data_IF_075498029868
#
_entry.id   IF_075498029868
#
_cell.length_a   1.000
_cell.length_b   1.000
_cell.length_c   1.000
_cell.angle_alpha   90.00
_cell.angle_beta   90.00
_cell.angle_gamma   90.00
#
_symmetry.space_group_name_H-M   'P 1'
#
loop_
_entity.id
_entity.type
_entity.pdbx_description
1 polymer ?
#
# COMPACT_ATOMS: atom_id res chain seq x y z
N UNK A 1 0.75 17.88 -18.39
CA UNK A 1 -0.38 17.38 -17.56
C UNK A 1 0.57 17.63 -16.38
N UNK A 2 -0.17 18.16 -14.97
CA UNK A 2 0.07 18.67 -14.29
C UNK A 2 1.32 17.22 -13.52
N UNK A 3 2.21 17.22 -12.54
CA UNK A 3 3.00 16.40 -12.03
C UNK A 3 2.37 16.12 -10.42
N UNK A 4 1.82 14.82 -10.39
CA UNK A 4 1.16 14.32 -8.67
C UNK A 4 2.21 14.29 -8.15
N UNK A 5 2.21 15.22 -7.27
CA UNK A 5 3.30 14.89 -5.74
C UNK A 5 2.45 14.30 -4.68
N UNK A 6 2.67 12.67 -4.65
CA UNK A 6 2.44 11.50 -3.59
C UNK A 6 3.11 11.76 -2.15
N UNK A 7 3.71 13.12 -2.06
CA UNK A 7 4.19 13.79 -0.65
C UNK A 7 3.75 14.35 -0.06
N UNK A 8 3.19 15.28 -1.30
CA UNK A 8 1.88 16.66 -0.87
C UNK A 8 1.66 16.82 0.45
N UNK A 9 1.79 17.45 1.36
CA UNK A 9 1.26 17.78 2.88
C UNK A 9 -0.65 17.85 2.38
N UNK A 10 -0.82 18.67 1.46
CA UNK A 10 -2.32 18.40 1.00
C UNK A 10 -3.58 16.99 1.49
N UNK A 11 -2.57 16.22 1.56
CA UNK A 11 -3.11 14.48 1.23
C UNK A 11 -3.35 14.40 2.99
N UNK A 12 -3.10 15.20 3.62
CA UNK A 12 -2.82 14.77 5.29
C UNK A 12 -2.32 14.04 5.78
N UNK A 13 -1.10 13.09 5.00
CA UNK A 13 -0.20 12.12 5.31
C UNK A 13 -0.38 11.77 7.22
N UNK A 14 -0.16 10.46 7.36
CA UNK A 14 -0.85 10.31 9.17
C UNK A 14 1.02 9.85 9.74
N UNK A 15 1.84 10.20 10.35
CA UNK A 15 3.05 9.78 11.04
C UNK A 15 2.63 9.48 12.37
N UNK A 16 3.56 8.44 12.60
CA UNK A 16 3.68 7.60 13.53
C UNK A 16 4.89 6.56 14.01
N UNK A 17 4.96 6.54 15.39
CA UNK A 17 6.30 5.67 15.48
C UNK A 17 5.95 4.46 16.52
N UNK A 18 4.80 4.26 16.58
CA UNK A 18 3.63 3.30 16.87
C UNK A 18 4.32 1.95 16.79
N UNK A 19 4.83 0.96 17.72
CA UNK A 19 5.27 -0.36 17.67
C UNK A 19 4.36 -1.17 17.02
N UNK A 20 3.37 -1.20 17.22
CA UNK A 20 2.23 -1.66 16.59
C UNK A 20 0.84 -1.05 16.46
N UNK A 21 0.48 -0.99 14.50
CA UNK A 21 -0.42 -0.12 14.45
C UNK A 21 -1.70 -0.84 13.51
N UNK A 22 -2.54 -0.38 12.68
CA UNK A 22 -3.45 -0.79 12.17
C UNK A 22 -3.86 0.06 10.80
N UNK A 23 -3.53 -0.27 9.41
CA UNK A 23 -4.47 0.32 8.46
C UNK A 23 -6.08 -0.67 8.36
N UNK A 24 -6.96 0.77 8.59
CA UNK A 24 -8.40 0.17 8.25
C UNK A 24 -8.94 1.19 7.08
N UNK A 25 -10.02 0.15 6.77
CA UNK A 25 -10.98 1.02 5.11
C UNK A 25 -12.35 0.20 6.24
N UNK A 26 -13.27 1.27 5.87
CA UNK A 26 -14.44 1.55 6.35
C UNK A 26 -15.08 0.66 5.04
N UNK A 27 -14.34 0.39 3.79
CA UNK A 27 -14.99 0.57 2.58
C UNK A 27 -16.52 1.55 2.30
N UNK A 28 -16.41 2.63 2.66
CA UNK A 28 -17.13 4.18 2.63
C UNK A 28 -17.04 4.64 1.71
N UNK A 29 -17.45 5.94 1.60
CA UNK A 29 -16.85 7.14 0.53
C UNK A 29 -15.30 7.52 1.39
N UNK A 30 -14.97 7.10 2.67
CA UNK A 30 -13.45 7.80 3.09
C UNK A 30 -12.37 7.01 2.72
N UNK A 31 -11.21 7.95 3.02
CA UNK A 31 -10.11 7.39 2.50
C UNK A 31 -9.92 6.29 3.71
N UNK A 32 -8.68 5.35 3.19
CA UNK A 32 -7.87 4.31 4.48
C UNK A 32 -7.27 5.53 5.40
N UNK A 33 -6.84 4.79 6.98
CA UNK A 33 -6.99 5.59 7.89
C UNK A 33 -6.24 4.55 9.17
N UNK A 34 -4.86 4.98 9.56
CA UNK A 34 -4.18 4.62 10.70
C UNK A 34 -4.84 4.41 12.22
N UNK A 35 -4.75 3.51 12.62
CA UNK A 35 -5.86 3.01 14.23
C UNK A 35 -4.67 2.49 15.01
N UNK A 36 -4.77 3.18 16.14
CA UNK A 36 -3.22 2.31 17.35
C UNK A 36 -4.37 0.85 18.04
N UNK A 37 -5.77 0.99 18.07
CA UNK A 37 -6.45 -0.43 18.36
C UNK A 37 -7.11 -1.23 17.28
N UNK A 38 -7.03 -2.46 17.14
CA UNK A 38 -7.63 -2.85 16.38
C UNK A 38 -8.93 -2.64 16.70
N UNK A 39 -9.49 -2.70 15.27
CA UNK A 39 -11.51 -2.33 15.22
C UNK A 39 -11.66 -3.61 14.25
N UNK A 40 -12.80 -3.54 13.86
CA UNK A 40 -13.60 -4.75 12.79
C UNK A 40 -13.12 -4.09 11.51
N UNK A 41 -12.84 -2.89 11.20
CA UNK A 41 -12.20 -2.42 9.58
C UNK A 41 -11.03 -2.28 10.16
N UNK A 42 -10.48 -3.06 10.82
CA UNK A 42 -8.54 -3.13 10.52
C UNK A 42 -8.00 -4.83 9.48
N UNK A 43 -7.66 -3.85 8.42
CA UNK A 43 -7.38 -4.73 7.45
C UNK A 43 -6.12 -5.15 7.49
N UNK A 44 -5.12 -4.47 7.58
CA UNK A 44 -3.71 -4.59 7.67
C UNK A 44 -3.47 -4.38 9.25
N UNK A 45 -2.29 -5.27 9.73
CA UNK A 45 -1.47 -5.31 10.95
C UNK A 45 -0.74 -4.88 10.49
N UNK A 46 0.33 -3.41 10.73
CA UNK A 46 1.88 -3.16 10.50
C UNK A 46 2.79 -3.25 12.03
N UNK A 47 3.59 -3.83 11.71
CA UNK A 47 4.61 -3.77 13.08
C UNK A 47 6.09 -3.60 12.60
N UNK A 48 5.96 -2.38 13.62
CA UNK A 48 7.23 -1.29 13.45
C UNK A 48 8.09 -1.90 14.90
N UNK A 49 8.46 -2.88 14.77
CA UNK A 49 9.44 -3.00 15.97
C UNK A 49 10.15 -2.07 16.21
N UNK A 50 11.29 -1.58 15.73
CA UNK A 50 12.25 -0.89 15.97
C UNK A 50 11.44 0.87 16.38
N UNK A 51 10.37 1.32 15.93
CA UNK A 51 9.61 2.09 15.89
C UNK A 51 10.07 3.62 15.33
N UNK A 52 10.54 2.97 14.13
CA UNK A 52 10.84 3.89 12.79
C UNK A 52 9.66 5.16 12.74
N UNK A 53 10.30 6.40 12.24
CA UNK A 53 9.16 7.53 11.91
C UNK A 53 8.48 6.66 10.36
N UNK A 54 7.38 6.47 10.47
CA UNK A 54 6.26 6.28 9.65
C UNK A 54 5.62 7.21 9.41
N UNK A 55 5.64 7.49 7.75
CA UNK A 55 4.17 8.02 7.23
C UNK A 55 3.22 7.41 6.37
N UNK A 56 2.09 7.38 6.78
CA UNK A 56 0.98 6.02 5.67
C UNK A 56 0.32 7.85 4.83
N UNK A 57 0.02 7.25 3.94
CA UNK A 57 -0.72 7.82 3.40
C UNK A 57 -1.61 7.01 2.36
N UNK A 58 -3.07 8.11 2.64
CA UNK A 58 -3.75 7.51 2.05
C UNK A 58 -3.93 7.58 0.39
N UNK A 59 -4.23 7.15 -0.17
CA UNK A 59 -4.26 7.04 -1.98
C UNK A 59 -5.38 6.94 -2.62
N UNK A 60 -6.62 6.70 -2.73
CA UNK A 60 -7.63 6.18 -3.03
C UNK A 60 -8.28 7.03 -1.92
N UNK A 61 -9.10 7.76 -2.92
CA UNK A 61 -10.11 9.01 -2.50
C UNK A 61 -9.19 10.16 -1.97
N UNK A 62 -8.01 10.39 -2.15
CA UNK A 62 -7.18 11.47 -1.27
C UNK A 62 -6.32 11.86 -2.78
N UNK A 63 -5.14 11.15 -2.45
CA UNK A 63 -4.57 11.52 -3.90
C UNK A 63 -4.99 11.81 -5.48
N UNK A 64 -4.72 13.35 -5.80
CA UNK A 64 -5.45 13.34 -6.98
C UNK A 64 -5.17 12.95 -8.55
N UNK A 65 -5.38 11.52 -8.11
CA UNK A 65 -5.50 10.64 -9.62
C UNK A 65 -6.98 10.81 -10.43
N UNK A 66 -6.90 11.07 -11.57
CA UNK A 66 -7.75 11.29 -12.33
C UNK A 66 -8.35 9.80 -12.69
N UNK A 67 -9.45 9.62 -12.89
CA UNK A 67 -10.63 8.54 -13.16
C UNK A 67 -10.03 7.83 -14.05
N UNK A 68 -9.67 8.47 -15.23
CA UNK A 68 -9.53 8.11 -16.55
C UNK A 68 -8.29 7.26 -15.91
N UNK A 69 -7.29 7.53 -15.07
CA UNK A 69 -5.88 6.78 -14.90
C UNK A 69 -6.51 5.12 -14.28
N UNK A 70 -7.79 5.15 -14.07
CA UNK A 70 -7.71 3.88 -13.56
C UNK A 70 -7.93 3.46 -12.42
N UNK A 71 -8.10 2.55 -11.56
CA UNK A 71 -8.35 2.29 -9.89
C UNK A 71 -6.53 2.54 -9.48
N UNK A 72 -6.81 2.63 -8.36
CA UNK A 72 -5.37 3.02 -7.56
C UNK A 72 -5.47 2.18 -6.14
N UNK A 73 -4.14 1.73 -5.67
CA UNK A 73 -4.44 1.04 -3.97
C UNK A 73 -4.84 2.21 -2.85
N UNK A 74 -5.00 1.71 -2.01
CA UNK A 74 -5.99 2.71 -0.93
C UNK A 74 -5.01 3.41 -0.17
N UNK A 75 -3.12 2.68 -0.09
CA UNK A 75 -2.39 3.53 0.49
C UNK A 75 -0.86 2.97 0.42
N UNK A 76 -0.32 4.47 0.91
CA UNK A 76 1.47 4.33 0.75
C UNK A 76 2.08 4.01 2.40
N UNK A 77 2.98 3.25 2.64
CA UNK A 77 3.65 3.57 3.48
C UNK A 77 5.29 4.27 3.24
N UNK A 78 6.05 5.26 3.76
CA UNK A 78 6.88 5.18 4.11
C UNK A 78 7.65 5.49 4.95
N UNK A 79 9.11 5.13 5.21
CA UNK A 79 9.88 5.40 6.23
C UNK A 79 11.35 4.96 5.57
N UNK A 80 12.22 5.57 6.30
CA UNK A 80 14.01 5.99 5.83
C UNK A 80 13.61 6.15 3.93
N UNK A 81 14.85 4.84 3.75
CA UNK A 81 14.59 4.70 1.93
C UNK A 81 13.70 3.46 1.61
N UNK A 82 12.66 3.47 2.15
CA UNK A 82 11.66 2.29 1.95
C UNK A 82 10.22 3.11 1.53
N UNK A 83 9.42 2.29 0.59
CA UNK A 83 8.07 2.82 -0.23
C UNK A 83 7.32 1.62 -0.16
N UNK A 84 6.14 1.13 1.01
CA UNK A 84 4.97 0.26 0.41
C UNK A 84 4.05 0.37 0.01
N UNK A 85 3.46 0.26 -0.94
CA UNK A 85 1.89 0.54 -1.63
C UNK A 85 1.06 -0.95 -0.93
N UNK A 86 0.30 -0.20 -0.59
CA UNK A 86 -0.91 -1.01 -0.08
C UNK A 86 -2.17 -1.02 -0.22
N UNK A 87 -2.85 -2.55 -0.81
CA UNK A 87 -4.10 -2.70 -1.00
C UNK A 87 -4.91 -3.01 -0.18
N UNK A 88 -6.07 -3.29 0.27
CA UNK A 88 -6.71 -3.52 1.38
C UNK A 88 -7.85 -4.06 0.43
N UNK A 89 -8.17 -5.27 1.04
CA UNK A 89 -9.58 -6.36 0.61
C UNK A 89 -10.25 -6.93 1.87
N UNK A 90 -11.75 -6.70 2.02
CA UNK A 90 -12.46 -7.71 2.84
C UNK A 90 -13.39 -8.45 1.62
N UNK A 91 -12.60 -9.36 1.02
CA UNK A 91 -13.54 -10.48 -0.17
C UNK A 91 -12.68 -11.82 0.13
N UNK A 92 -13.99 -12.88 0.12
CA UNK A 92 -13.62 -14.13 0.25
C UNK A 92 -13.21 -14.94 -1.28
N UNK A 93 -13.50 -14.32 -2.28
CA UNK A 93 -12.76 -14.95 -3.74
C UNK A 93 -12.29 -13.88 -4.87
N UNK A 94 -11.62 -13.75 -6.04
CA UNK A 94 -11.86 -12.90 -6.62
C UNK A 94 -10.92 -12.05 -6.85
N UNK A 95 -10.28 -11.52 -5.27
CA UNK A 95 -9.91 -10.38 -4.95
C UNK A 95 -8.00 -10.18 -5.22
N UNK A 96 -7.60 -10.96 -5.18
CA UNK A 96 -6.54 -11.03 -5.44
C UNK A 96 -5.47 -9.97 -6.89
N UNK A 97 -6.16 -10.99 -7.97
CA UNK A 97 -5.74 -10.17 -9.65
C UNK A 97 -6.23 -8.79 -9.82
N UNK A 98 -7.15 -8.34 -8.97
CA UNK A 98 -8.11 -6.98 -8.86
C UNK A 98 -6.93 -6.23 -8.07
N UNK A 99 -6.60 -6.84 -6.58
CA UNK A 99 -5.58 -5.97 -5.60
C UNK A 99 -4.26 -5.99 -6.34
N UNK A 100 -3.93 -6.45 -7.27
CA UNK A 100 -2.92 -6.46 -7.77
C UNK A 100 -2.68 -5.75 -8.86
N UNK A 101 -3.58 -5.43 -9.98
CA UNK A 101 -4.30 -4.47 -10.77
C UNK A 101 -4.15 -3.22 -10.30
N UNK A 102 -4.98 -2.84 -9.34
CA UNK A 102 -4.37 -1.58 -8.27
C UNK A 102 -3.19 -1.42 -8.28
N UNK A 103 -2.47 -2.23 -7.61
CA UNK A 103 -1.17 -2.16 -7.13
C UNK A 103 -0.21 -1.74 -7.92
N UNK A 104 0.06 -2.27 -9.22
CA UNK A 104 1.17 -2.02 -10.45
C UNK A 104 0.27 -0.66 -10.74
N UNK A 105 -0.89 -0.49 -11.10
CA UNK A 105 -1.68 0.99 -12.01
C UNK A 105 -1.17 1.93 -10.81
N UNK A 106 -1.05 1.95 -9.73
CA UNK A 106 -0.06 3.03 -9.00
C UNK A 106 1.23 3.23 -8.34
N UNK A 107 1.59 1.88 -8.57
CA UNK A 107 3.07 1.78 -9.05
C UNK A 107 3.84 2.95 -10.45
N UNK A 108 2.62 2.16 -11.10
CA UNK A 108 3.21 2.86 -12.56
C UNK A 108 2.97 4.41 -12.68
N UNK A 109 1.40 4.74 -12.04
CA UNK A 109 1.67 6.62 -12.21
C UNK A 109 2.42 6.91 -10.97
N UNK A 110 2.64 6.69 -9.91
CA UNK A 110 4.08 6.80 -8.72
C UNK A 110 5.45 7.07 -9.93
N UNK A 111 5.76 6.08 -10.34
CA UNK A 111 6.94 5.91 -11.31
C UNK A 111 7.00 7.44 -12.27
N UNK A 112 5.87 7.72 -13.06
CA UNK A 112 5.66 8.73 -14.14
C UNK A 112 6.02 9.91 -13.28
N UNK A 113 5.71 10.10 -11.97
CA UNK A 113 5.63 11.70 -11.21
C UNK A 113 6.89 11.55 -9.91
N UNK A 114 7.98 10.17 -9.78
CA UNK A 114 8.64 10.34 -8.94
C UNK A 114 9.76 9.17 -9.00
N UNK A 115 10.50 9.44 -8.95
CA UNK A 115 12.11 8.51 -8.73
C UNK A 115 12.21 7.53 -7.97
N UNK A 116 11.92 6.38 -8.83
CA UNK A 116 11.56 5.43 -7.81
C UNK A 116 13.11 4.60 -7.52
N UNK A 117 13.87 5.00 -7.42
CA UNK A 117 15.33 4.65 -7.61
C UNK A 117 15.84 5.81 -5.99
N UNK A 118 15.35 6.82 -6.05
CA UNK A 118 15.69 6.94 -4.32
C UNK A 118 14.98 6.21 -3.13
N UNK A 119 14.60 4.90 -3.68
CA UNK A 119 13.98 3.64 -2.77
C UNK A 119 14.63 2.59 -2.32
N UNK A 120 15.31 2.53 -1.81
CA UNK A 120 16.02 1.32 -1.66
C UNK A 120 15.42 -0.10 -0.76
N UNK A 121 14.43 0.11 -0.51
CA UNK A 121 13.09 -1.02 -0.27
C UNK A 121 11.90 -0.73 -0.92
N UNK A 122 11.27 -1.53 -1.84
CA UNK A 122 10.35 -1.27 -2.67
C UNK A 122 9.07 -2.71 -2.31
N UNK A 123 8.08 -2.26 -1.54
CA UNK A 123 7.32 -3.70 -1.45
C UNK A 123 5.92 -3.16 -2.06
N UNK A 124 4.57 -4.33 -2.35
CA UNK A 124 3.32 -4.38 -2.82
C UNK A 124 2.52 -5.12 -2.21
N UNK A 125 1.84 -5.14 -1.17
CA UNK A 125 1.27 -5.27 -0.02
C UNK A 125 -0.67 -5.46 -0.65
N UNK A 126 -1.06 -6.34 -0.87
CA UNK A 126 -2.15 -7.27 -1.12
C UNK A 126 -2.87 -7.81 -0.10
N UNK A 127 -3.12 -7.01 1.04
CA UNK A 127 -3.88 -7.20 2.42
C UNK A 127 -5.39 -7.62 2.14
N UNK A 128 -5.52 -8.76 2.94
CA UNK A 128 -7.33 -9.17 3.30
C UNK A 128 -7.12 -9.63 4.66
N UNK A 129 -8.41 -9.29 5.24
CA UNK A 129 -8.94 -9.17 6.64
C UNK A 129 -9.55 -10.79 6.16
N UNK A 130 -10.04 -11.57 5.65
CA UNK A 130 -10.63 -12.59 5.15
C UNK A 130 -9.48 -13.54 4.73
N UNK A 131 -8.38 -13.69 5.20
CA UNK A 131 -7.44 -14.72 4.23
C UNK A 131 -6.32 -14.80 5.10
N UNK A 132 -6.27 -14.37 6.28
CA UNK A 132 -4.67 -14.63 7.26
C UNK A 132 -3.51 -15.38 6.59
N UNK A 133 -4.38 -16.17 6.27
CA UNK A 133 -3.27 -17.10 5.73
C UNK A 133 -3.36 -17.07 4.03
N UNK A 134 -1.92 -16.82 3.35
CA UNK A 134 -1.49 -16.82 1.88
C UNK A 134 -0.69 -17.47 1.73
N UNK A 135 -0.94 -17.84 0.40
CA UNK A 135 -0.27 -18.73 -0.05
C UNK A 135 0.90 -18.00 -1.26
N UNK A 136 2.46 -18.03 -0.52
CA UNK A 136 3.53 -17.57 -1.00
C UNK A 136 3.11 -17.74 -2.47
N UNK A 137 3.82 -16.53 -3.00
CA UNK A 137 4.22 -16.69 -4.66
C UNK A 137 5.43 -17.82 -4.98
N UNK A 138 5.34 -18.49 -6.16
CA UNK A 138 6.65 -18.74 -6.50
C UNK A 138 7.14 -17.75 -7.42
N UNK A 139 8.47 -18.02 -7.08
CA UNK A 139 9.64 -17.58 -7.58
C UNK A 139 9.44 -16.85 -8.30
N UNK A 140 9.35 -17.51 -9.61
CA UNK A 140 9.03 -16.83 -11.41
C UNK A 140 8.30 -15.69 -10.99
N UNK A 141 7.11 -15.48 -10.65
CA UNK A 141 6.14 -15.00 -10.40
C UNK A 141 6.80 -13.43 -9.49
N UNK A 142 7.26 -13.83 -8.33
CA UNK A 142 7.97 -12.71 -7.63
C UNK A 142 9.31 -12.06 -8.41
N UNK A 143 9.82 -12.94 -9.44
CA UNK A 143 10.67 -12.30 -10.48
C UNK A 143 10.14 -11.04 -11.41
N UNK A 144 8.85 -11.92 -12.08
CA UNK A 144 8.21 -11.55 -12.86
C UNK A 144 7.70 -9.66 -12.70
N UNK A 145 7.28 -9.90 -11.41
CA UNK A 145 6.92 -8.94 -10.95
C UNK A 145 7.59 -7.85 -10.69
N UNK A 146 8.63 -8.03 -9.78
CA UNK A 146 10.18 -7.22 -9.64
C UNK A 146 10.37 -6.45 -11.08
N UNK A 147 10.40 -7.54 -11.88
CA UNK A 147 11.27 -6.84 -13.30
C UNK A 147 9.79 -5.82 -13.67
N UNK A 148 8.59 -6.21 -13.89
CA UNK A 148 7.46 -5.69 -14.38
C UNK A 148 7.41 -4.09 -13.94
N UNK A 149 7.48 -4.13 -12.19
CA UNK A 149 6.56 -2.96 -11.45
C UNK A 149 8.49 -2.51 -11.02
N UNK A 150 9.55 -2.09 -11.33
CA UNK A 150 10.47 -0.90 -11.70
C UNK A 150 11.23 -1.60 -9.77
N UNK A 151 11.20 -2.61 -9.67
CA UNK A 151 11.95 -3.34 -8.36
C UNK A 151 10.94 -3.68 -7.04
N UNK A 152 9.87 -3.23 -7.34
CA UNK A 152 8.35 -3.64 -6.36
C UNK A 152 8.77 -5.26 -5.49
N UNK A 153 8.76 -5.64 -4.76
CA UNK A 153 8.71 -7.01 -4.25
C UNK A 153 6.61 -7.20 -3.87
N UNK A 154 6.11 -8.36 -4.60
CA UNK A 154 4.64 -8.32 -4.46
C UNK A 154 4.69 -9.07 -2.95
N UNK A 155 3.38 -8.80 -1.95
CA UNK A 155 3.13 -9.48 -0.73
C UNK A 155 1.50 -10.23 -0.75
N UNK A 156 1.23 -11.35 -0.78
CA UNK A 156 -0.31 -11.15 -0.16
C UNK A 156 -0.07 -11.82 0.85
N UNK A 157 -0.03 -10.76 2.41
CA UNK A 157 -0.41 -11.13 3.93
C UNK A 157 -1.33 -9.82 4.32
N UNK A 158 -1.79 -9.67 5.61
CA UNK A 158 -2.60 -8.87 6.35
C UNK A 158 -1.35 -7.84 7.33
N UNK A 159 -0.38 -8.98 7.32
CA UNK A 159 0.64 -8.28 8.51
C UNK A 159 2.21 -7.58 7.65
N UNK A 160 2.29 -6.46 7.55
CA UNK A 160 3.18 -5.68 7.10
C UNK A 160 4.47 -5.42 8.09
N UNK A 161 5.77 -6.16 7.66
CA UNK A 161 6.96 -5.84 8.72
C UNK A 161 7.48 -4.69 8.08
N UNK A 162 7.74 -3.60 8.84
CA UNK A 162 8.81 -2.47 8.80
C UNK A 162 10.61 -2.91 9.00
#
# INVERSE_FOLDING_TARGET
MMKIDFFDKKYNPTTTTEPLFYIADEQLEQPAYVKNVKCDYSVAEVRNRERKSVIFTAIDKNVDIAPSQGRRCDGMITFDSAIFFIELKDQKEGWKTAAFEQLKNTIHIFSENHNVLDFGKKRAYACNIRHPRFQKFAHEDIAKFRKENYGFIPFSEATITI
#
